data_IF_769105869622
#
_entry.id   IF_769105869622
#
_cell.length_a   1.000
_cell.length_b   1.000
_cell.length_c   1.000
_cell.angle_alpha   90.00
_cell.angle_beta   90.00
_cell.angle_gamma   90.00
#
_symmetry.space_group_name_H-M   'P 1'
#
loop_
_entity.id
_entity.type
_entity.pdbx_description
1 polymer ?
#
# COMPACT_ATOMS: atom_id res chain seq x y z
N UNK A 1 -1.09 13.65 -49.37
CA UNK A 1 -1.75 14.00 -47.88
C UNK A 1 -2.28 12.81 -47.07
N UNK A 2 -2.93 11.56 -47.55
CA UNK A 2 -2.52 10.66 -46.87
C UNK A 2 -1.65 10.24 -45.94
N UNK A 3 -0.47 10.11 -46.93
CA UNK A 3 0.83 9.35 -46.43
C UNK A 3 1.00 9.99 -45.10
N UNK A 4 1.49 11.56 -44.91
CA UNK A 4 1.91 12.13 -43.84
C UNK A 4 0.48 12.36 -42.39
N UNK A 5 -0.47 12.28 -42.96
CA UNK A 5 -1.57 11.98 -42.03
C UNK A 5 -1.29 10.01 -41.03
N UNK A 6 -0.81 8.96 -42.17
CA UNK A 6 -0.49 8.31 -41.41
C UNK A 6 0.95 8.48 -40.41
N UNK A 7 2.40 8.62 -41.07
CA UNK A 7 3.32 9.25 -40.45
C UNK A 7 2.92 10.26 -39.01
N UNK A 8 2.21 10.78 -38.84
CA UNK A 8 1.90 11.46 -37.54
C UNK A 8 1.23 10.67 -36.80
N UNK A 9 0.10 9.69 -37.37
CA UNK A 9 -0.61 8.82 -36.51
C UNK A 9 0.21 7.51 -35.86
N UNK A 10 1.36 7.29 -36.28
CA UNK A 10 2.35 6.30 -36.36
C UNK A 10 3.57 6.84 -35.13
N UNK A 11 4.19 8.19 -34.94
CA UNK A 11 4.68 9.22 -34.28
C UNK A 11 4.17 9.47 -33.09
N UNK A 12 2.73 9.45 -32.60
CA UNK A 12 2.24 9.69 -31.80
C UNK A 12 2.15 8.53 -30.91
N UNK A 13 1.37 7.42 -31.68
CA UNK A 13 1.49 6.04 -31.00
C UNK A 13 2.91 5.59 -30.92
N UNK A 14 3.82 5.38 -31.40
CA UNK A 14 5.18 5.44 -30.59
C UNK A 14 5.61 6.44 -29.58
N UNK A 15 5.42 7.37 -29.80
CA UNK A 15 5.78 7.94 -28.94
C UNK A 15 4.83 7.86 -26.98
N UNK A 16 3.23 7.31 -27.86
CA UNK A 16 2.54 6.96 -26.45
C UNK A 16 3.31 5.48 -25.96
N UNK A 17 3.09 4.60 -26.63
CA UNK A 17 4.27 3.46 -25.82
C UNK A 17 5.47 3.65 -25.40
N UNK A 18 6.39 4.35 -25.71
CA UNK A 18 7.60 5.04 -25.12
C UNK A 18 7.23 5.40 -23.89
N UNK A 19 6.26 6.52 -23.74
CA UNK A 19 6.26 7.24 -22.07
C UNK A 19 5.28 6.05 -21.10
N UNK A 20 4.42 4.86 -21.76
CA UNK A 20 3.68 3.99 -21.13
C UNK A 20 4.93 3.21 -20.74
N UNK A 21 5.61 2.51 -21.54
CA UNK A 21 7.04 1.86 -21.17
C UNK A 21 7.89 2.72 -19.99
N UNK A 22 8.04 3.72 -20.05
CA UNK A 22 8.76 4.21 -18.79
C UNK A 22 8.14 4.83 -17.90
N UNK A 23 6.72 4.96 -17.76
CA UNK A 23 6.20 4.92 -16.36
C UNK A 23 6.59 3.79 -15.50
N UNK A 24 6.12 2.28 -16.37
CA UNK A 24 5.58 0.93 -15.89
C UNK A 24 7.11 0.85 -15.32
N UNK A 25 8.23 1.19 -16.53
CA UNK A 25 9.70 0.94 -15.65
C UNK A 25 9.82 1.64 -14.61
N UNK A 26 9.11 3.00 -14.43
CA UNK A 26 9.81 3.25 -12.83
C UNK A 26 9.11 3.11 -11.92
N UNK A 27 7.75 2.81 -12.18
CA UNK A 27 7.12 1.70 -11.36
C UNK A 27 7.17 0.71 -10.68
N UNK A 28 7.75 -0.61 -11.76
CA UNK A 28 8.32 -1.53 -10.95
C UNK A 28 10.06 -1.12 -10.58
N UNK A 29 10.66 -0.33 -11.04
CA UNK A 29 12.03 0.46 -10.22
C UNK A 29 11.65 0.69 -9.12
N UNK A 30 10.58 1.41 -8.41
CA UNK A 30 9.77 2.02 -7.41
C UNK A 30 9.52 0.86 -6.52
N UNK A 31 8.90 -0.43 -7.14
CA UNK A 31 8.15 -1.34 -6.05
C UNK A 31 9.13 -2.00 -5.88
N UNK A 32 10.03 -2.55 -6.27
CA UNK A 32 11.59 -3.12 -6.33
C UNK A 32 12.50 -2.61 -5.31
N UNK A 33 12.77 -1.38 -5.58
CA UNK A 33 13.38 -0.49 -4.27
C UNK A 33 12.33 -0.19 -2.82
N UNK A 34 11.30 -0.75 -2.72
CA UNK A 34 10.31 -0.63 -1.98
C UNK A 34 10.66 -1.99 -0.95
N UNK A 35 10.37 -2.77 -2.17
CA UNK A 35 11.01 -4.31 -1.65
C UNK A 35 12.27 -4.64 -0.66
N UNK A 36 13.21 -3.90 -1.46
CA UNK A 36 14.19 -4.31 -1.24
C UNK A 36 14.48 -3.36 0.17
N UNK A 37 13.99 -2.47 0.24
CA UNK A 37 14.42 -1.65 1.57
C UNK A 37 14.00 -2.41 3.03
N UNK A 38 12.36 -2.38 1.82
CA UNK A 38 12.03 -3.63 3.59
C UNK A 38 12.48 -4.52 4.26
N UNK A 39 12.95 -5.44 3.23
CA UNK A 39 13.75 -6.60 3.83
C UNK A 39 14.81 -6.60 4.13
N UNK A 40 15.86 -5.30 3.54
CA UNK A 40 16.95 -5.31 4.66
C UNK A 40 16.72 -4.56 5.91
N UNK A 41 15.52 -3.39 6.13
CA UNK A 41 15.34 -3.23 7.41
C UNK A 41 14.32 -4.66 8.46
N UNK A 42 13.66 -5.41 7.64
CA UNK A 42 14.01 -6.69 8.84
C UNK A 42 14.77 -7.76 9.21
N UNK A 43 16.17 -7.79 8.03
CA UNK A 43 17.11 -8.04 8.27
C UNK A 43 17.84 -7.43 9.20
N UNK A 44 17.88 -6.30 9.35
CA UNK A 44 18.75 -5.08 10.41
C UNK A 44 18.40 -4.90 11.63
N UNK A 45 17.03 -5.44 11.62
CA UNK A 45 15.95 -4.83 12.53
C UNK A 45 16.44 -5.48 14.10
N UNK A 46 17.72 -5.51 14.58
CA UNK A 46 18.01 -5.38 15.99
C UNK A 46 16.48 -5.39 16.93
N UNK A 47 16.55 -7.00 17.39
CA UNK A 47 15.48 -7.17 18.22
C UNK A 47 13.77 -6.74 18.04
N UNK A 48 13.30 -6.70 17.27
CA UNK A 48 11.72 -5.98 17.74
C UNK A 48 11.45 -5.95 18.18
N UNK A 49 11.62 -4.42 19.21
CA UNK A 49 10.97 -3.75 20.31
C UNK A 49 9.19 -3.70 19.97
N UNK A 50 8.78 -4.36 20.38
CA UNK A 50 7.15 -4.12 20.28
C UNK A 50 6.94 -3.69 21.70
N UNK A 51 6.84 -2.15 21.88
CA UNK A 51 6.19 -1.83 23.11
C UNK A 51 4.78 -2.39 23.02
N UNK A 52 4.41 -2.00 24.33
CA UNK A 52 2.52 -2.38 24.61
C UNK A 52 1.92 -1.33 23.83
N UNK A 53 0.69 -1.18 23.37
CA UNK A 53 0.47 0.11 22.64
C UNK A 53 -1.28 0.18 23.23
N UNK A 54 -1.72 0.99 23.16
CA UNK A 54 -3.12 1.21 22.96
C UNK A 54 -3.99 1.40 21.88
N UNK A 55 -5.21 0.73 21.87
CA UNK A 55 -5.83 0.55 20.54
C UNK A 55 -7.41 1.49 20.92
N UNK A 56 -7.48 2.57 20.48
CA UNK A 56 -8.73 3.57 21.13
C UNK A 56 -9.63 3.27 19.78
N UNK A 57 -10.32 2.76 20.10
CA UNK A 57 -11.76 2.58 19.17
C UNK A 57 -13.20 2.82 19.42
N UNK A 58 -13.50 4.33 18.77
CA UNK A 58 -14.82 4.63 19.02
C UNK A 58 -16.16 3.98 18.72
N UNK A 59 -17.20 3.87 19.55
CA UNK A 59 -18.48 3.19 19.37
C UNK A 59 -19.36 4.40 18.82
N UNK A 60 -19.92 4.54 17.43
CA UNK A 60 -21.15 4.98 17.55
C UNK A 60 -22.04 4.57 15.59
N UNK A 61 -23.00 4.14 16.79
CA UNK A 61 -24.26 3.72 15.75
C UNK A 61 -24.30 2.36 15.58
N UNK A 62 -24.82 1.80 14.47
CA UNK A 62 -24.55 0.36 14.51
C UNK A 62 -23.49 0.03 13.38
N UNK A 63 -22.31 -0.43 13.13
CA UNK A 63 -21.59 -1.19 12.04
C UNK A 63 -22.19 -2.58 11.65
N UNK A 64 -22.49 -2.56 10.50
CA UNK A 64 -22.94 -4.61 10.13
C UNK A 64 -21.69 -5.59 10.70
N UNK A 65 -20.38 -4.73 10.17
CA UNK A 65 -19.56 -5.36 10.23
C UNK A 65 -18.33 -5.48 11.77
N UNK A 66 -19.11 -4.55 13.02
CA UNK A 66 -18.97 -4.63 13.76
C UNK A 66 -17.79 -5.66 14.81
N UNK A 67 -17.86 -7.25 14.50
CA UNK A 67 -17.91 -8.02 15.03
C UNK A 67 -16.31 -8.05 14.44
N UNK A 68 -16.46 -8.33 12.96
CA UNK A 68 -15.59 -8.92 12.00
C UNK A 68 -14.08 -7.68 12.04
N UNK A 69 -14.50 -6.48 12.33
CA UNK A 69 -13.95 -5.14 12.57
C UNK A 69 -12.97 -5.60 14.05
N UNK A 70 -14.00 -6.03 15.24
CA UNK A 70 -12.98 -6.25 16.14
C UNK A 70 -12.29 -7.44 16.37
N UNK A 71 -13.07 -8.50 15.70
CA UNK A 71 -12.13 -9.94 15.41
C UNK A 71 -10.44 -9.29 14.75
N UNK A 72 -10.48 -8.81 13.69
CA UNK A 72 -9.41 -7.88 13.24
C UNK A 72 -7.89 -7.80 13.87
N UNK A 73 -8.48 -6.53 14.98
CA UNK A 73 -7.43 -6.30 15.99
C UNK A 73 -7.47 -7.69 16.88
N UNK A 74 -7.96 -8.54 17.43
CA UNK A 74 -7.57 -9.67 18.54
C UNK A 74 -6.93 -10.33 17.86
N UNK A 75 -6.52 -10.60 16.50
CA UNK A 75 -6.04 -11.54 15.71
C UNK A 75 -4.58 -11.22 14.96
N UNK A 76 -4.32 -9.64 15.60
CA UNK A 76 -2.82 -9.15 14.83
C UNK A 76 -1.82 -9.42 16.03
N UNK A 77 -0.68 -10.07 15.49
CA UNK A 77 0.64 -10.59 15.80
C UNK A 77 1.22 -9.72 15.90
N UNK A 78 0.93 -8.82 17.52
CA UNK A 78 1.49 -7.97 18.45
C UNK A 78 1.39 -8.33 19.76
N UNK A 79 2.52 -8.57 20.62
CA UNK A 79 2.79 -9.49 22.05
C UNK A 79 1.40 -9.38 23.13
N UNK A 80 1.77 -7.71 23.20
CA UNK A 80 1.38 -7.05 23.94
C UNK A 80 0.13 -5.39 23.53
N UNK A 81 -1.08 -5.44 23.64
CA UNK A 81 -1.95 -4.41 23.65
C UNK A 81 -2.75 -4.25 24.29
N UNK A 82 -3.57 -3.36 23.88
CA UNK A 82 -5.11 -2.99 24.86
C UNK A 82 -6.54 -2.14 23.83
N UNK A 83 -7.95 -2.80 24.04
CA UNK A 83 -8.11 -2.03 23.19
C UNK A 83 -9.49 -1.11 23.99
N UNK A 84 -9.39 0.24 23.50
CA UNK A 84 -10.16 1.12 24.57
C UNK A 84 -11.13 1.31 23.32
N UNK A 85 -12.44 1.23 24.16
CA UNK A 85 -13.64 1.25 23.81
C UNK A 85 -14.06 2.71 24.24
N UNK A 86 -14.37 3.99 23.09
CA UNK A 86 -14.74 5.80 23.16
C UNK A 86 -16.17 5.36 23.34
N UNK A 87 -17.30 5.45 24.11
CA UNK A 87 -19.05 5.59 24.05
C UNK A 87 -19.16 6.81 24.66
N UNK A 88 -19.85 7.45 23.29
CA UNK A 88 -20.82 8.57 24.00
C UNK A 88 -22.09 8.57 23.64
#
# INVERSE_FOLDING_TARGET
MIHNALTVFQVVAVLGCACSCIYYSICLWSAARFLRERKVSESTSAVKSFPPISILKPLKGTDPDIFEGFRSHCLQDYPEYEIIFGVS
#
